data_IF_914295696500
#
_entry.id   IF_914295696500
#
_cell.length_a   1.000
_cell.length_b   1.000
_cell.length_c   1.000
_cell.angle_alpha   90.00
_cell.angle_beta   90.00
_cell.angle_gamma   90.00
#
_symmetry.space_group_name_H-M   'P 1'
#
loop_
_entity.id
_entity.type
_entity.pdbx_description
1 polymer ?
#
# COMPACT_ATOMS: atom_id res chain seq x y z
N UNK A 1 0.19 10.16 -11.49
CA UNK A 1 -0.19 9.12 -12.81
C UNK A 1 -0.19 9.60 -14.30
N UNK A 2 -0.39 10.74 -14.52
CA UNK A 2 -0.30 11.09 -16.05
C UNK A 2 1.04 11.04 -16.83
N UNK A 3 2.25 11.80 -15.98
CA UNK A 3 3.85 11.31 -15.88
C UNK A 3 4.09 10.10 -16.46
N UNK A 4 4.07 9.52 -15.89
CA UNK A 4 4.37 7.80 -15.63
C UNK A 4 4.10 6.98 -17.10
N UNK A 5 2.78 7.54 -17.22
CA UNK A 5 2.09 6.28 -18.41
C UNK A 5 1.85 5.24 -17.67
N UNK A 6 1.07 4.69 -16.55
CA UNK A 6 0.68 3.32 -16.38
C UNK A 6 -0.06 2.62 -17.63
N UNK A 7 0.42 1.23 -17.23
CA UNK A 7 -0.45 0.50 -18.06
C UNK A 7 -1.35 -0.06 -17.04
N UNK A 8 -2.52 -1.09 -17.43
CA UNK A 8 -3.50 -1.35 -17.00
C UNK A 8 -2.85 -2.22 -15.85
N UNK A 9 -2.34 -3.23 -15.96
CA UNK A 9 -1.00 -4.08 -15.74
C UNK A 9 -0.52 -3.62 -14.55
N UNK A 10 0.45 -2.65 -15.06
CA UNK A 10 1.36 -1.99 -14.07
C UNK A 10 0.29 -1.39 -12.70
N UNK A 11 -0.74 -0.84 -12.81
CA UNK A 11 -1.77 -0.54 -11.94
C UNK A 11 -2.37 -1.27 -11.05
N UNK A 12 -2.48 -2.61 -12.08
CA UNK A 12 -2.89 -3.71 -11.11
C UNK A 12 -1.94 -4.63 -10.08
N UNK A 13 -0.52 -4.56 -10.65
CA UNK A 13 0.75 -4.65 -9.84
C UNK A 13 0.75 -3.66 -8.61
N UNK A 14 0.66 -2.36 -8.49
CA UNK A 14 0.73 -1.46 -7.80
C UNK A 14 -0.52 -1.95 -6.96
N UNK A 15 -1.39 -2.04 -7.26
CA UNK A 15 -2.73 -2.29 -6.03
C UNK A 15 -2.38 -3.57 -5.33
N UNK A 16 -1.93 -4.68 -6.20
CA UNK A 16 -1.95 -5.75 -5.35
C UNK A 16 -0.68 -6.16 -4.62
N UNK A 17 0.52 -5.24 -4.97
CA UNK A 17 1.41 -5.32 -3.71
C UNK A 17 1.21 -4.08 -2.46
N UNK A 18 0.29 -3.50 -2.82
CA UNK A 18 -0.16 -2.72 -1.42
C UNK A 18 -1.22 -3.32 -0.63
N UNK A 19 -1.93 -4.61 -0.80
CA UNK A 19 -3.32 -4.93 -0.20
C UNK A 19 -2.23 -6.35 0.22
N UNK A 20 -1.33 -6.90 -0.30
CA UNK A 20 -0.65 -8.19 0.19
C UNK A 20 0.73 -8.06 0.86
N UNK A 21 0.62 -6.42 0.67
CA UNK A 21 2.36 -6.22 2.06
C UNK A 21 1.38 -6.56 3.56
N UNK A 22 0.79 -7.49 4.14
CA UNK A 22 0.78 -7.09 5.27
C UNK A 22 2.08 -7.62 6.34
N UNK A 23 2.61 -7.38 6.03
CA UNK A 23 3.80 -8.01 7.10
C UNK A 23 3.73 -6.60 8.57
N UNK A 24 3.44 -5.80 8.17
CA UNK A 24 3.08 -4.88 10.13
C UNK A 24 1.61 -4.50 10.12
N UNK A 25 0.77 -5.53 9.37
CA UNK A 25 -0.60 -5.94 10.22
C UNK A 25 -0.45 -6.84 11.46
N UNK A 26 -1.02 -6.10 12.68
CA UNK A 26 -0.93 -6.72 13.72
C UNK A 26 -2.18 -7.78 13.60
N UNK A 27 -1.90 -8.96 14.48
CA UNK A 27 -2.85 -9.77 14.78
C UNK A 27 -3.19 -11.06 13.78
N UNK A 28 -2.28 -10.99 12.60
CA UNK A 28 -2.53 -11.88 11.63
C UNK A 28 -1.52 -13.40 12.04
N UNK A 29 -2.11 -14.29 11.74
CA UNK A 29 -1.61 -15.25 11.85
C UNK A 29 -0.40 -15.57 10.82
N UNK A 30 1.03 -16.56 11.08
CA UNK A 30 1.85 -16.85 10.92
C UNK A 30 1.57 -17.83 9.22
N UNK A 31 0.52 -18.29 9.02
CA UNK A 31 0.08 -18.75 7.67
C UNK A 31 -0.59 -17.89 6.92
N UNK A 32 -0.74 -16.33 7.54
CA UNK A 32 -1.26 -16.06 6.25
C UNK A 32 -0.13 -14.67 6.12
N UNK A 33 0.67 -14.69 6.94
CA UNK A 33 2.21 -13.89 6.54
C UNK A 33 2.73 -14.49 5.49
N UNK A 34 2.61 -15.97 5.42
CA UNK A 34 3.47 -16.75 4.77
C UNK A 34 2.67 -16.69 2.94
N UNK A 35 1.53 -16.88 3.20
CA UNK A 35 0.88 -16.98 2.16
C UNK A 35 0.85 -15.22 1.47
N UNK A 36 0.75 -14.36 2.14
CA UNK A 36 1.21 -13.09 1.78
C UNK A 36 2.86 -13.00 0.84
N UNK A 37 3.46 -13.62 1.30
CA UNK A 37 4.66 -13.84 0.87
C UNK A 37 4.81 -14.15 -0.59
N UNK A 38 4.55 -15.67 -0.75
CA UNK A 38 4.11 -16.02 -1.65
C UNK A 38 3.39 -15.31 -2.49
N UNK A 39 2.17 -15.08 -2.29
CA UNK A 39 1.40 -14.22 -3.62
C UNK A 39 2.22 -13.04 -3.81
N UNK A 40 2.88 -12.38 -3.05
CA UNK A 40 3.69 -10.88 -3.13
C UNK A 40 5.13 -11.48 -4.45
N UNK A 41 5.67 -12.70 -4.18
CA UNK A 41 6.34 -13.17 -5.15
C UNK A 41 6.07 -13.70 -6.23
N UNK A 42 4.90 -14.46 -6.18
CA UNK A 42 4.15 -14.46 -7.75
C UNK A 42 3.50 -13.07 -8.32
N UNK A 43 3.05 -12.33 -7.96
CA UNK A 43 2.50 -10.38 -8.13
C UNK A 43 4.24 -10.32 -9.21
N UNK A 44 5.22 -10.58 -8.65
CA UNK A 44 6.59 -9.81 -9.14
C UNK A 44 6.96 -10.94 -9.96
N UNK A 45 6.68 -12.07 -10.21
CA UNK A 45 6.56 -13.04 -11.48
C UNK A 45 5.96 -12.89 -12.45
N UNK A 46 4.81 -12.50 -12.37
CA UNK A 46 3.68 -11.76 -13.29
C UNK A 46 3.77 -10.26 -13.96
N UNK A 47 4.36 -9.41 -13.17
CA UNK A 47 4.83 -8.25 -13.82
C UNK A 47 5.96 -8.47 -14.74
N UNK A 48 7.21 -9.42 -14.08
CA UNK A 48 8.16 -9.48 -15.13
C UNK A 48 7.86 -10.23 -16.30
N UNK A 49 6.80 -11.47 -16.26
CA UNK A 49 6.32 -11.79 -17.17
C UNK A 49 5.92 -10.86 -18.33
N UNK A 50 4.78 -9.94 -17.66
CA UNK A 50 4.40 -9.17 -18.61
C UNK A 50 5.45 -8.32 -19.42
N UNK A 51 6.37 -8.51 -18.74
CA UNK A 51 7.76 -6.99 -19.57
C UNK A 51 8.28 -7.96 -20.18
N UNK A 52 8.43 -9.11 -20.15
CA UNK A 52 9.34 -10.01 -20.87
C UNK A 52 8.88 -10.98 -22.10
N UNK A 53 7.41 -11.01 -21.75
CA UNK A 53 6.41 -11.85 -23.17
C UNK A 53 5.95 -11.01 -24.09
N UNK A 54 4.90 -9.79 -23.38
CA UNK A 54 4.12 -9.35 -23.80
C UNK A 54 4.85 -7.80 -24.47
N UNK A 55 5.58 -7.48 -23.78
CA UNK A 55 6.54 -6.44 -24.13
C UNK A 55 7.52 -6.09 -24.90
N UNK A 56 8.28 -7.52 -24.85
CA UNK A 56 9.57 -7.60 -25.68
C UNK A 56 10.80 -7.15 -24.66
N UNK A 57 10.60 -6.75 -23.84
CA UNK A 57 11.70 -6.13 -22.79
C UNK A 57 12.06 -6.46 -21.48
N UNK A 58 13.21 -7.38 -21.78
CA UNK A 58 14.02 -7.96 -21.05
C UNK A 58 14.57 -6.73 -19.91
N UNK A 59 14.98 -5.70 -19.79
CA UNK A 59 15.76 -5.10 -18.96
C UNK A 59 14.31 -3.83 -18.26
N UNK A 60 13.17 -4.46 -17.46
CA UNK A 60 12.55 -3.69 -17.07
C UNK A 60 12.66 -3.39 -15.41
N UNK A 61 14.04 -3.68 -14.89
CA UNK A 61 14.44 -3.13 -14.25
C UNK A 61 14.13 -1.22 -13.30
N UNK A 62 14.69 -0.80 -14.39
CA UNK A 62 14.35 0.27 -14.76
C UNK A 62 13.15 0.85 -14.59
N UNK A 63 12.12 0.13 -14.88
CA UNK A 63 10.45 0.68 -14.59
C UNK A 63 10.01 0.10 -13.39
N UNK A 64 10.45 -1.17 -12.50
CA UNK A 64 10.37 -1.88 -11.76
C UNK A 64 10.33 -0.98 -10.36
N UNK A 65 12.29 -0.27 -10.26
CA UNK A 65 12.11 0.61 -9.51
C UNK A 65 11.25 1.93 -9.42
N UNK A 66 10.56 2.41 -10.60
CA UNK A 66 9.90 3.86 -10.55
C UNK A 66 8.29 3.40 -10.10
N UNK A 67 7.86 2.07 -10.17
CA UNK A 67 7.16 0.97 -9.66
C UNK A 67 6.72 1.11 -8.21
N UNK A 68 7.98 0.36 -7.73
CA UNK A 68 8.22 0.29 -6.48
C UNK A 68 8.05 1.59 -5.44
N UNK A 69 8.97 2.72 -6.22
CA UNK A 69 8.79 4.02 -5.65
C UNK A 69 7.02 4.36 -5.28
N UNK A 70 6.50 3.96 -7.02
CA UNK A 70 5.01 4.65 -6.43
C UNK A 70 4.29 3.94 -5.34
N UNK A 71 4.60 2.54 -4.96
CA UNK A 71 3.89 1.93 -3.95
C UNK A 71 4.36 2.45 -2.64
N UNK A 72 6.09 2.65 -2.55
CA UNK A 72 6.23 3.24 -0.81
C UNK A 72 5.99 5.03 -0.91
N UNK A 73 5.46 5.68 -1.64
CA UNK A 73 4.98 7.13 -2.13
C UNK A 73 3.43 6.61 -1.40
N UNK A 74 2.75 5.63 -2.18
CA UNK A 74 1.15 5.62 -1.73
C UNK A 74 0.83 4.95 -0.20
N UNK A 75 1.99 4.13 0.19
CA UNK A 75 2.07 3.39 1.36
C UNK A 75 1.88 5.13 2.89
N UNK A 76 2.65 5.92 2.34
CA UNK A 76 3.66 6.81 3.48
C UNK A 76 1.92 8.17 3.26
N UNK A 77 1.05 8.43 2.04
CA UNK A 77 -0.31 8.54 2.11
C UNK A 77 -0.77 8.14 2.65
N UNK A 78 -0.81 7.14 2.46
CA UNK A 78 -2.21 6.10 3.84
C UNK A 78 -1.94 6.25 4.93
N UNK A 79 -0.38 6.29 5.47
CA UNK A 79 -0.21 6.13 6.69
C UNK A 79 -0.01 7.16 7.34
N UNK A 80 -0.13 8.39 6.76
CA UNK A 80 -0.06 10.01 6.72
C UNK A 80 -1.77 10.34 7.22
N UNK A 81 -2.63 9.91 6.56
CA UNK A 81 -4.25 9.49 6.19
C UNK A 81 -4.55 9.20 7.51
N UNK A 82 -3.98 8.06 8.06
CA UNK A 82 -4.52 7.18 9.18
C UNK A 82 -4.03 8.06 10.54
N UNK A 83 -2.74 8.84 10.40
CA UNK A 83 -2.26 9.53 11.78
C UNK A 83 -3.45 10.71 11.76
N UNK A 84 -3.89 11.27 11.17
CA UNK A 84 -5.10 12.79 10.51
C UNK A 84 -5.95 11.76 11.10
N UNK A 85 -6.89 10.84 10.93
CA UNK A 85 -8.09 10.29 11.52
C UNK A 85 -7.84 9.82 12.54
N UNK A 86 -6.84 9.67 13.54
CA UNK A 86 -6.80 9.42 15.03
C UNK A 86 -6.48 10.52 15.34
N UNK A 87 -5.85 11.66 15.05
CA UNK A 87 -6.09 13.18 15.58
C UNK A 87 -7.34 13.78 15.77
N UNK A 88 -8.49 13.80 14.78
CA UNK A 88 -9.27 14.20 14.47
C UNK A 88 -10.53 13.39 15.51
N UNK A 89 -10.26 11.88 15.64
CA UNK A 89 -11.04 11.40 16.64
C UNK A 89 -10.56 11.80 17.92
N UNK A 90 -9.30 11.98 18.42
CA UNK A 90 -8.80 12.54 20.01
C UNK A 90 -9.76 13.58 20.34
N UNK A 91 -9.41 14.77 19.31
CA UNK A 91 -9.80 16.14 19.20
C UNK A 91 -11.56 15.73 19.58
N UNK A 92 -12.37 15.01 18.96
CA UNK A 92 -13.89 15.07 18.99
C UNK A 92 -14.15 14.27 20.37
N UNK A 93 -13.24 13.29 20.45
CA UNK A 93 -13.31 12.72 22.20
C UNK A 93 -13.03 13.26 23.62
N UNK A 94 -12.19 14.75 22.86
CA UNK A 94 -11.19 15.70 24.27
C UNK A 94 -12.77 16.95 24.14
N UNK A 95 -13.32 17.42 23.57
CA UNK A 95 -13.92 18.20 23.19
C UNK A 95 -15.64 17.92 24.35
N UNK A 96 -15.88 16.45 23.78
CA UNK A 96 -17.06 16.20 24.63
C UNK A 96 -17.00 15.40 26.14
N UNK A 97 -15.44 14.96 26.41
CA UNK A 97 -15.35 15.44 27.16
C UNK A 97 -14.99 16.65 28.72
N UNK A 98 -14.62 17.57 27.74
CA UNK A 98 -15.41 18.85 28.38
C UNK A 98 -16.52 19.49 28.91
N UNK A 99 -17.13 19.12 27.09
CA UNK A 99 -18.54 19.62 27.83
C UNK A 99 -19.32 18.41 28.90
N UNK A 100 -18.66 17.36 28.85
CA UNK A 100 -19.50 16.47 30.46
C UNK A 100 -18.86 17.35 31.73
N UNK A 101 -17.83 17.64 31.93
CA UNK A 101 -17.83 18.19 32.92
C UNK A 101 -18.10 18.95 33.64
N UNK A 102 -18.75 19.00 34.79
CA UNK A 102 -20.06 19.69 35.43
C UNK A 102 -19.04 21.05 35.96
N UNK A 103 -19.58 22.35 35.73
CA UNK A 103 -19.04 23.44 36.45
C UNK A 103 -19.28 23.30 37.99
N UNK A 104 -18.30 23.18 39.00
CA UNK A 104 -19.11 23.21 40.50
C UNK A 104 -19.24 24.53 40.52
#
# INVERSE_FOLDING_TARGET
MKELQLTQDELAFLLAQIIWNVQEVEGLSEEVIKLSEQVNEQIGMDLHNYYVHERGISIFASRLIKLTKLVEAARDIIRSKSELFLMEKIFDSVEFSIVESPSF
#
